data_IF_208830563510
#
_entry.id   IF_208830563510
#
_cell.length_a   1.000
_cell.length_b   1.000
_cell.length_c   1.000
_cell.angle_alpha   90.00
_cell.angle_beta   90.00
_cell.angle_gamma   90.00
#
_symmetry.space_group_name_H-M   'P 1'
#
loop_
_entity.id
_entity.type
_entity.pdbx_description
1 polymer ?
#
# COMPACT_ATOMS: atom_id res chain seq x y z
N UNK A 1 -6.50 13.01 0.00
CA UNK A 1 -5.57 13.14 0.48
C UNK A 1 -4.90 12.28 1.02
N UNK A 2 -3.84 11.94 1.13
CA UNK A 2 -2.46 11.37 2.07
C UNK A 2 -2.17 12.15 3.22
N UNK A 3 -2.32 11.60 4.02
CA UNK A 3 -1.92 12.21 5.59
C UNK A 3 -0.55 13.54 5.82
N UNK A 4 0.24 13.11 4.66
CA UNK A 4 1.16 14.03 4.70
C UNK A 4 1.25 16.16 3.99
N UNK A 5 0.13 15.64 2.86
CA UNK A 5 -0.57 16.89 2.47
C UNK A 5 -1.36 17.33 3.07
N UNK A 6 -2.42 16.51 4.09
CA UNK A 6 -3.21 17.60 5.00
C UNK A 6 -2.22 17.80 6.00
N UNK A 7 -1.54 17.52 6.60
CA UNK A 7 -0.80 17.83 7.89
C UNK A 7 0.16 19.26 7.37
N UNK A 8 0.53 19.22 6.04
CA UNK A 8 1.29 20.19 5.73
C UNK A 8 -0.09 21.44 5.53
N UNK A 9 -0.84 21.31 4.81
CA UNK A 9 -2.02 22.01 5.03
C UNK A 9 -2.26 22.73 6.14
N UNK A 10 -2.49 21.76 7.20
CA UNK A 10 -2.98 22.18 8.56
C UNK A 10 -1.95 23.05 9.01
N UNK A 11 -0.66 22.77 9.27
CA UNK A 11 0.62 23.34 9.65
C UNK A 11 0.36 24.47 8.91
N UNK A 12 0.49 24.92 7.66
CA UNK A 12 0.56 26.46 7.24
C UNK A 12 -0.68 27.35 7.39
N UNK A 13 -1.92 26.62 7.58
CA UNK A 13 -3.24 27.42 7.92
C UNK A 13 -2.75 27.66 9.33
N UNK A 14 -2.28 26.83 10.33
CA UNK A 14 -2.08 27.01 11.59
C UNK A 14 -0.88 28.45 12.00
N UNK A 15 -0.08 28.63 10.86
CA UNK A 15 0.92 29.60 10.90
C UNK A 15 0.19 30.94 10.39
N UNK A 16 -0.70 30.65 9.82
CA UNK A 16 -1.59 32.35 9.23
C UNK A 16 -2.70 32.63 10.02
N UNK A 17 -3.11 31.27 10.38
CA UNK A 17 -3.90 31.83 11.85
C UNK A 17 -3.17 32.65 13.02
N UNK A 18 -2.43 31.75 13.50
CA UNK A 18 -1.04 32.30 14.52
C UNK A 18 -0.64 33.91 14.27
N UNK A 19 -0.73 33.90 13.02
CA UNK A 19 -0.31 35.29 12.79
C UNK A 19 -1.57 36.37 13.26
N UNK A 20 -2.42 36.29 12.52
CA UNK A 20 -3.69 37.03 12.41
C UNK A 20 -4.78 36.77 13.37
N UNK A 21 -4.06 36.30 15.07
CA UNK A 21 -4.88 36.43 16.08
C UNK A 21 -5.55 37.88 16.66
N UNK A 22 -5.14 38.58 16.22
CA UNK A 22 -5.61 40.15 16.09
C UNK A 22 -7.10 40.21 15.69
N UNK A 23 -7.78 39.74 14.72
CA UNK A 23 -8.63 39.69 13.44
C UNK A 23 -9.88 38.67 14.88
N UNK A 24 -9.55 37.61 15.86
CA UNK A 24 -10.50 36.60 16.09
C UNK A 24 -11.06 36.94 17.46
N UNK A 25 -10.63 38.20 18.67
CA UNK A 25 -11.53 38.78 19.85
C UNK A 25 -10.19 38.59 20.40
N UNK A 26 -10.48 39.89 21.93
CA UNK A 26 -9.19 39.22 22.79
C UNK A 26 -9.66 38.85 23.76
N UNK A 27 -9.11 37.36 23.60
CA UNK A 27 -8.58 36.39 24.41
C UNK A 27 -8.98 34.90 23.79
N UNK A 28 -8.87 34.79 22.26
CA UNK A 28 -8.07 33.44 22.15
C UNK A 28 -6.91 33.37 21.59
N UNK A 29 -5.76 32.82 22.26
CA UNK A 29 -4.59 32.63 21.80
C UNK A 29 -4.46 31.30 21.53
N UNK A 30 -4.26 30.95 19.94
CA UNK A 30 -4.40 29.80 19.33
C UNK A 30 -2.66 29.61 18.81
N UNK A 31 -2.40 28.73 19.48
CA UNK A 31 -0.09 28.53 19.39
C UNK A 31 -0.44 26.92 18.26
N UNK A 32 0.15 26.87 17.11
CA UNK A 32 0.18 25.61 16.72
C UNK A 32 1.75 25.07 17.01
N UNK A 33 2.20 24.11 17.61
CA UNK A 33 3.39 23.60 17.22
C UNK A 33 3.87 23.06 16.20
N UNK A 34 4.45 23.43 15.36
CA UNK A 34 4.77 23.08 13.74
C UNK A 34 5.54 21.70 13.89
N UNK A 35 6.66 22.16 14.72
CA UNK A 35 7.45 20.61 15.37
C UNK A 35 6.33 19.73 15.75
N UNK A 36 6.09 19.58 16.41
CA UNK A 36 4.69 18.82 16.88
C UNK A 36 4.00 18.03 15.96
N UNK A 37 3.51 18.91 14.76
CA UNK A 37 2.76 18.36 13.64
C UNK A 37 3.86 17.46 12.65
N UNK A 38 4.96 17.98 12.50
CA UNK A 38 5.96 17.18 11.55
C UNK A 38 6.96 16.13 12.61
N UNK A 39 6.77 15.63 13.76
CA UNK A 39 7.09 14.71 14.43
C UNK A 39 5.92 13.74 14.30
N UNK A 40 4.85 14.24 14.72
CA UNK A 40 3.24 13.56 14.23
C UNK A 40 3.45 12.45 12.49
N UNK A 41 3.73 13.85 11.61
CA UNK A 41 3.86 12.93 9.84
C UNK A 41 4.75 11.76 10.57
N UNK A 42 5.91 12.38 10.86
CA UNK A 42 6.73 10.81 11.08
C UNK A 42 6.81 9.51 11.64
N UNK A 43 5.91 9.91 12.88
CA UNK A 43 5.32 8.84 13.70
C UNK A 43 4.22 8.04 12.60
N UNK A 44 3.08 8.70 12.48
CA UNK A 44 2.32 8.36 11.65
C UNK A 44 2.92 7.38 9.98
N UNK A 45 4.26 7.49 9.37
CA UNK A 45 4.54 7.15 8.91
C UNK A 45 5.44 6.08 9.13
N UNK A 46 5.71 5.89 9.99
CA UNK A 46 6.66 4.69 11.01
C UNK A 46 5.78 3.80 11.34
N UNK A 47 4.15 4.13 12.07
CA UNK A 47 3.15 2.90 11.83
C UNK A 47 2.82 2.87 10.58
N UNK A 48 2.47 3.44 10.28
CA UNK A 48 2.10 2.72 8.30
C UNK A 48 3.44 1.87 7.64
N UNK A 49 4.29 2.13 8.16
CA UNK A 49 5.43 1.16 7.73
C UNK A 49 5.34 -0.68 8.68
N UNK A 50 5.09 -0.25 9.78
CA UNK A 50 4.71 -1.47 10.44
C UNK A 50 3.66 -2.25 10.17
N UNK A 51 2.47 -1.40 10.01
CA UNK A 51 1.24 -1.88 9.61
C UNK A 51 1.27 -2.63 8.19
N UNK A 52 2.13 -2.41 7.29
CA UNK A 52 2.27 -2.61 5.83
C UNK A 52 2.83 -3.71 5.94
N UNK A 53 3.71 -3.86 6.71
CA UNK A 53 5.15 -4.89 7.52
C UNK A 53 3.73 -6.37 7.71
N UNK A 54 3.01 -6.13 8.54
CA UNK A 54 2.23 -7.11 9.51
C UNK A 54 1.28 -7.58 8.71
N UNK A 55 0.34 -6.51 8.17
CA UNK A 55 -0.99 -6.91 7.79
C UNK A 55 -1.23 -6.62 5.91
N UNK A 56 -0.31 -5.90 5.41
CA UNK A 56 -0.37 -5.21 4.07
C UNK A 56 -0.62 -6.43 3.22
N UNK A 57 0.26 -7.28 2.86
CA UNK A 57 -0.14 -8.09 2.01
C UNK A 57 -1.50 -9.41 2.40
N UNK A 58 -2.52 -8.73 3.16
CA UNK A 58 -3.44 -9.24 2.84
C UNK A 58 -4.72 -8.91 2.07
N UNK A 59 -4.39 -7.25 1.77
CA UNK A 59 -5.25 -6.75 1.19
C UNK A 59 -4.67 -6.43 -0.30
N UNK A 60 -4.91 -7.59 -1.19
CA UNK A 60 -4.19 -7.38 -2.94
C UNK A 60 -5.00 -7.74 -3.57
N UNK A 61 -5.02 -7.18 -4.88
CA UNK A 61 -5.72 -7.97 -5.72
C UNK A 61 -4.37 -8.50 -6.90
N UNK A 62 -4.82 -9.55 -8.02
CA UNK A 62 -4.14 -9.93 -8.98
C UNK A 62 -4.62 -8.93 -10.26
N UNK A 63 -3.07 -8.65 -10.54
CA UNK A 63 -3.12 -7.69 -11.81
C UNK A 63 -2.35 -7.78 -13.28
N UNK A 64 -2.53 -7.05 -14.60
CA UNK A 64 -2.26 -7.77 -15.02
C UNK A 64 -1.44 -6.14 -16.16
N UNK A 65 -0.29 -6.65 -16.48
CA UNK A 65 0.18 -5.79 -17.27
C UNK A 65 0.95 -6.26 -18.55
N UNK A 66 1.49 -4.93 -19.41
CA UNK A 66 2.13 -5.40 -20.78
C UNK A 66 3.48 -4.77 -20.72
N UNK A 67 4.62 -5.32 -20.72
CA UNK A 67 6.02 -4.96 -20.44
C UNK A 67 6.69 -5.73 -22.12
N UNK A 68 6.90 -4.83 -22.34
CA UNK A 68 8.15 -5.26 -23.69
C UNK A 68 7.46 -6.79 -24.71
N UNK A 69 6.23 -6.05 -24.89
CA UNK A 69 5.49 -7.41 -25.96
C UNK A 69 4.22 -8.57 -24.82
N UNK A 70 4.94 -8.60 -23.75
CA UNK A 70 5.15 -9.83 -22.81
C UNK A 70 3.60 -9.11 -21.73
N UNK A 71 3.22 -10.25 -21.66
CA UNK A 71 1.88 -10.15 -20.66
C UNK A 71 2.25 -10.26 -19.41
N UNK A 72 2.48 -9.68 -18.14
CA UNK A 72 3.18 -9.85 -16.80
C UNK A 72 2.14 -9.84 -15.67
N UNK A 73 2.06 -11.07 -15.28
CA UNK A 73 1.25 -10.74 -14.18
C UNK A 73 1.76 -10.30 -12.83
N UNK A 74 0.65 -9.59 -11.70
CA UNK A 74 1.47 -9.04 -10.55
C UNK A 74 0.64 -8.70 -9.33
N UNK A 75 0.67 -7.64 -8.53
CA UNK A 75 -0.39 -7.52 -7.50
C UNK A 75 -0.47 -6.42 -6.89
N UNK A 76 -1.76 -5.81 -6.89
CA UNK A 76 -2.05 -4.28 -6.42
C UNK A 76 -2.41 -4.44 -4.81
N UNK A 77 -1.90 -3.74 -4.09
CA UNK A 77 -2.40 -3.32 -2.88
C UNK A 77 -3.10 -2.19 -3.01
N UNK A 78 -4.48 -2.32 -2.04
CA UNK A 78 -4.98 -1.63 -1.00
C UNK A 78 -5.27 -1.93 0.24
N UNK A 79 -4.77 -1.30 1.24
CA UNK A 79 -5.43 -1.35 2.96
C UNK A 79 -5.24 -0.04 3.29
N UNK A 80 -6.41 0.20 4.48
CA UNK A 80 -6.71 1.14 5.17
C UNK A 80 -6.50 0.36 6.28
N UNK A 81 -6.16 1.35 7.37
CA UNK A 81 -6.32 1.31 8.71
C UNK A 81 -6.92 2.51 9.55
N UNK A 82 -7.92 2.17 10.65
CA UNK A 82 -8.18 3.44 11.30
C UNK A 82 -7.60 3.21 12.69
N UNK A 83 -6.53 4.64 12.99
CA UNK A 83 -6.18 4.44 14.09
C UNK A 83 -7.05 5.20 15.46
N UNK A 84 -7.44 5.10 16.58
CA UNK A 84 -7.80 5.61 17.32
C UNK A 84 -6.31 6.56 18.28
N UNK A 85 -7.34 7.96 17.69
CA UNK A 85 -6.33 8.94 18.81
C UNK A 85 -7.12 9.37 19.46
N UNK A 86 -5.96 9.92 20.78
CA UNK A 86 -6.89 10.44 21.87
C UNK A 86 -5.82 11.91 21.72
N UNK A 87 -6.76 12.99 21.67
CA UNK A 87 -6.29 14.49 20.51
C UNK A 87 -6.77 15.03 22.60
N UNK A 88 -5.50 15.54 23.56
CA UNK A 88 -5.88 16.24 24.22
C UNK A 88 -5.98 17.37 23.95
N UNK A 89 -6.96 18.33 24.40
CA UNK A 89 -7.27 19.49 24.11
C UNK A 89 -7.62 20.19 25.25
N UNK A 90 -6.92 21.04 25.05
CA UNK A 90 -6.41 22.27 26.74
C UNK A 90 -7.27 23.20 26.23
N UNK A 91 -8.09 23.45 27.21
CA UNK A 91 -8.47 24.77 27.17
C UNK A 91 -8.41 26.12 27.90
N UNK A 92 -7.72 26.92 27.77
CA UNK A 92 -7.24 27.47 28.97
C UNK A 92 -7.92 28.67 29.29
N UNK A 93 -8.29 28.79 30.48
CA UNK A 93 -9.20 29.94 31.19
C UNK A 93 -8.21 31.00 31.43
N UNK A 94 -8.86 32.14 30.48
CA UNK A 94 -7.94 33.61 30.77
C UNK A 94 -8.76 34.09 32.25
N UNK A 95 -7.91 33.11 33.66
CA UNK A 95 -7.99 34.22 34.44
C UNK A 95 -7.10 34.06 35.60
N UNK A 96 -6.82 35.72 35.64
CA UNK A 96 -5.49 35.90 36.36
C UNK A 96 -5.45 35.61 37.51
N UNK A 97 -4.01 35.01 37.83
CA UNK A 97 -3.88 34.36 39.17
C UNK A 97 -4.23 33.32 40.12
N UNK A 98 -2.74 32.53 40.33
CA UNK A 98 -2.73 31.57 41.38
C UNK A 98 -2.39 30.22 41.90
N UNK A 99 -3.03 29.69 40.61
CA UNK A 99 -3.27 28.08 40.80
C UNK A 99 -2.34 27.14 40.28
N UNK A 100 -1.03 28.47 40.10
CA UNK A 100 0.00 27.71 39.29
C UNK A 100 0.62 26.39 40.28
N UNK A 101 0.68 26.49 41.38
CA UNK A 101 1.52 25.77 42.48
C UNK A 101 1.18 24.21 42.86
N UNK A 102 0.13 23.78 41.91
CA UNK A 102 0.29 22.64 42.58
C UNK A 102 0.11 21.78 41.29
N UNK A 103 0.13 21.64 40.38
CA UNK A 103 0.87 20.71 39.52
C UNK A 103 1.95 20.15 39.33
N UNK A 104 1.91 18.78 40.34
CA UNK A 104 2.98 18.17 40.49
C UNK A 104 2.65 16.88 39.39
N UNK A 105 4.26 16.89 38.62
CA UNK A 105 4.49 15.91 37.69
C UNK A 105 3.76 15.39 36.64
N UNK A 106 4.02 16.22 35.80
CA UNK A 106 3.82 15.04 34.24
C UNK A 106 4.15 14.45 34.19
N UNK A 107 3.72 13.20 33.44
CA UNK A 107 4.55 11.88 32.80
C UNK A 107 5.90 12.33 31.85
N UNK A 108 7.02 12.32 32.29
CA UNK A 108 8.26 12.26 31.67
C UNK A 108 8.09 11.77 29.93
N UNK A 109 6.82 10.41 30.44
CA UNK A 109 7.03 9.92 28.59
C UNK A 109 6.06 11.10 27.92
N UNK A 110 5.37 12.29 28.32
CA UNK A 110 4.75 12.73 26.62
C UNK A 110 5.45 13.99 26.31
N UNK A 111 6.47 13.91 25.76
CA UNK A 111 7.42 14.32 24.65
C UNK A 111 7.05 15.64 24.18
N UNK A 112 5.65 15.99 24.17
CA UNK A 112 4.72 17.06 23.46
C UNK A 112 4.72 18.29 24.43
N UNK A 113 5.00 17.94 25.82
CA UNK A 113 4.49 19.31 26.58
C UNK A 113 5.80 19.42 27.49
N UNK A 114 7.04 18.74 27.48
CA UNK A 114 8.07 19.35 28.15
C UNK A 114 8.32 20.83 27.87
N UNK A 115 7.93 21.57 28.31
CA UNK A 115 8.33 23.12 28.53
C UNK A 115 7.05 23.51 29.92
N UNK A 116 8.23 24.80 30.48
CA UNK A 116 7.44 25.35 31.46
C UNK A 116 6.06 25.85 30.93
N UNK A 117 5.86 26.54 30.39
CA UNK A 117 5.00 27.04 29.25
C UNK A 117 3.86 25.96 29.56
N UNK A 118 4.18 24.73 29.15
CA UNK A 118 2.78 23.53 28.83
C UNK A 118 2.64 23.13 30.35
N UNK A 119 3.31 23.24 31.30
CA UNK A 119 3.35 23.11 32.41
C UNK A 119 2.01 23.87 33.25
N UNK A 120 2.64 25.14 32.91
CA UNK A 120 1.42 26.66 33.73
C UNK A 120 0.13 26.47 32.90
N UNK A 121 0.28 26.02 31.55
CA UNK A 121 -1.36 25.95 30.95
C UNK A 121 -2.03 24.11 31.14
N UNK A 122 -1.69 23.42 31.40
CA UNK A 122 -2.08 22.22 31.89
C UNK A 122 -2.50 22.60 33.26
N UNK A 123 -1.97 23.89 33.99
CA UNK A 123 -2.91 24.03 35.83
C UNK A 123 -3.77 25.11 35.67
N UNK A 124 -3.47 25.49 34.86
CA UNK A 124 -4.98 26.51 34.67
C UNK A 124 -6.30 26.14 33.56
N UNK A 125 -6.03 24.78 32.74
CA UNK A 125 -7.18 24.26 31.37
C UNK A 125 -7.78 23.29 32.45
N UNK A 126 -9.27 23.42 32.19
CA UNK A 126 -9.85 22.34 31.41
C UNK A 126 -9.85 21.25 30.57
N UNK A 127 -8.74 20.13 31.16
CA UNK A 127 -7.97 18.90 29.97
C UNK A 127 -9.75 18.26 29.63
N UNK A 128 -9.82 18.70 28.22
CA UNK A 128 -11.35 17.70 27.26
C UNK A 128 -10.26 16.59 26.66
N UNK A 129 -10.37 15.63 26.79
CA UNK A 129 -9.97 13.91 25.41
C UNK A 129 -10.87 13.90 24.53
N UNK A 130 -10.48 14.00 23.36
CA UNK A 130 -11.31 14.14 22.18
C UNK A 130 -11.03 13.14 21.97
N UNK A 131 -11.79 12.17 21.81
CA UNK A 131 -11.50 10.86 20.96
C UNK A 131 -11.54 10.89 19.07
N UNK A 132 -10.70 10.61 18.82
CA UNK A 132 -10.58 10.90 17.16
C UNK A 132 -10.13 9.73 16.38
N UNK A 133 -10.41 9.58 15.24
CA UNK A 133 -9.91 8.37 14.29
C UNK A 133 -9.21 8.93 13.50
N UNK A 134 -7.83 8.80 13.39
CA UNK A 134 -6.74 8.98 12.30
C UNK A 134 -6.88 8.10 11.32
N UNK A 135 -7.10 7.78 10.07
CA UNK A 135 -6.78 6.58 8.75
C UNK A 135 -5.43 7.15 8.69
N UNK A 136 -5.13 6.03 8.38
CA UNK A 136 -3.35 5.51 7.32
C UNK A 136 -3.92 4.73 5.98
N UNK A 137 -3.26 5.14 5.31
CA UNK A 137 -3.34 3.38 3.97
C UNK A 137 -2.19 3.08 3.51
N UNK A 138 -1.89 2.18 2.98
CA UNK A 138 -1.16 1.37 2.12
C UNK A 138 -1.49 1.36 0.58
N UNK A 139 -0.85 1.85 -0.55
CA UNK A 139 -1.21 2.06 -1.39
C UNK A 139 0.01 1.75 -2.47
N UNK A 140 0.22 0.83 -3.35
CA UNK A 140 1.38 0.33 -3.95
C UNK A 140 1.24 -1.14 -5.06
N UNK A 141 1.89 -1.27 -6.01
CA UNK A 141 1.75 -2.73 -6.86
C UNK A 141 3.19 -2.75 -7.11
N UNK A 142 3.71 -4.13 -7.32
CA UNK A 142 4.62 -5.00 -8.24
C UNK A 142 4.33 -5.88 -8.72
N UNK A 143 5.30 -6.25 -9.40
CA UNK A 143 5.45 -7.14 -10.80
C UNK A 143 6.56 -8.34 -10.41
N UNK A 144 7.70 -7.35 -9.69
CA UNK A 144 9.01 -8.02 -9.67
C UNK A 144 9.33 -8.49 -8.37
N UNK A 145 8.63 -8.47 -7.17
CA UNK A 145 8.36 -8.90 -5.85
C UNK A 145 7.33 -9.86 -5.66
N UNK A 146 7.43 -11.05 -4.67
CA UNK A 146 6.30 -11.50 -3.73
C UNK A 146 5.93 -10.36 -3.03
N UNK A 147 4.35 -11.04 -2.91
CA UNK A 147 3.47 -9.95 -1.95
C UNK A 147 4.11 -9.63 -0.62
N UNK A 148 4.62 -10.85 0.03
CA UNK A 148 5.10 -10.16 1.26
C UNK A 148 6.76 -9.62 1.41
N UNK A 149 7.28 -9.67 0.40
CA UNK A 149 8.95 -9.08 0.03
C UNK A 149 8.19 -7.71 -0.43
N UNK A 150 7.71 -7.40 -1.16
CA UNK A 150 6.78 -5.65 -1.85
C UNK A 150 6.41 -5.07 -0.37
N UNK A 151 5.67 -6.19 0.81
CA UNK A 151 5.20 -5.40 1.79
C UNK A 151 6.49 -4.73 2.92
N UNK A 152 7.50 -5.95 3.14
CA UNK A 152 8.73 -5.71 3.63
C UNK A 152 9.43 -4.44 3.39
N UNK A 153 9.70 -4.66 2.11
CA UNK A 153 10.94 -3.67 1.63
C UNK A 153 9.62 -2.08 1.71
N UNK A 154 8.42 -1.80 1.11
CA UNK A 154 7.74 -0.99 1.74
C UNK A 154 7.55 -0.22 2.89
N UNK A 155 7.48 -1.31 3.99
CA UNK A 155 7.39 -0.85 4.79
C UNK A 155 8.52 -0.28 5.49
N UNK A 156 10.07 -0.98 5.37
CA UNK A 156 11.40 -0.32 5.78
C UNK A 156 11.02 0.91 4.97
N UNK A 157 11.33 1.16 3.99
CA UNK A 157 11.22 2.93 2.95
C UNK A 157 10.22 3.40 4.18
N UNK A 158 9.01 3.30 3.99
CA UNK A 158 8.58 4.17 5.04
C UNK A 158 8.78 4.41 6.73
N UNK A 159 9.45 3.41 7.06
CA UNK A 159 10.11 3.53 8.69
C UNK A 159 11.00 4.30 8.61
N UNK A 160 12.00 4.21 7.47
CA UNK A 160 13.52 5.33 7.13
C UNK A 160 12.78 6.77 7.09
N UNK A 161 11.77 6.96 6.17
CA UNK A 161 11.27 8.27 5.70
C UNK A 161 10.65 8.74 7.23
N UNK A 162 9.99 7.99 7.71
CA UNK A 162 9.49 8.80 9.38
C UNK A 162 10.64 9.03 10.05
N UNK A 163 11.60 8.10 10.52
CA UNK A 163 12.76 8.37 11.14
C UNK A 163 13.38 9.93 10.03
N UNK A 164 13.68 10.17 9.22
CA UNK A 164 13.90 11.16 8.87
C UNK A 164 13.40 12.45 9.00
N UNK A 165 12.40 12.44 9.21
CA UNK A 165 11.38 13.53 9.27
C UNK A 165 11.54 13.88 10.56
N UNK A 166 11.32 12.85 11.59
CA UNK A 166 11.34 13.12 13.09
C UNK A 166 12.88 13.90 13.33
N UNK A 167 14.15 12.99 12.84
CA UNK A 167 15.15 13.66 12.93
C UNK A 167 15.79 15.06 12.30
N UNK A 168 15.04 15.86 11.46
CA UNK A 168 15.18 17.02 11.14
C UNK A 168 14.17 17.75 11.30
N UNK A 169 12.82 17.23 12.07
CA UNK A 169 12.14 18.10 13.33
C UNK A 169 13.08 18.71 14.20
N UNK A 170 13.67 17.60 14.75
CA UNK A 170 14.62 18.01 16.20
C UNK A 170 15.65 18.84 15.45
N UNK A 171 16.43 18.67 14.73
CA UNK A 171 17.29 19.62 13.97
C UNK A 171 16.93 20.85 13.71
N UNK A 172 15.99 21.42 12.90
CA UNK A 172 15.61 22.39 12.84
C UNK A 172 14.57 23.43 13.73
N UNK A 173 14.27 22.84 14.89
CA UNK A 173 13.03 23.11 15.73
C UNK A 173 13.66 24.69 16.21
N UNK A 174 14.55 25.11 16.28
CA UNK A 174 15.07 26.71 16.87
C UNK A 174 14.99 27.68 15.52
N UNK A 175 14.42 27.46 14.60
CA UNK A 175 14.64 28.29 13.83
C UNK A 175 12.94 27.93 12.90
N UNK A 176 11.74 29.60 13.27
CA UNK A 176 10.93 29.30 12.32
C UNK A 176 10.56 29.08 11.14
N UNK A 177 11.72 29.70 10.43
CA UNK A 177 11.84 29.51 9.17
C UNK A 177 12.08 28.53 8.26
N UNK A 178 12.82 27.74 8.98
CA UNK A 178 13.66 26.34 8.41
C UNK A 178 12.31 25.30 8.96
N UNK A 179 11.55 25.24 9.56
CA UNK A 179 10.48 24.29 10.08
C UNK A 179 9.50 24.81 9.08
N UNK A 180 9.02 26.08 9.18
CA UNK A 180 8.04 25.86 7.86
C UNK A 180 8.76 25.10 6.38
N UNK A 181 10.04 26.12 5.97
CA UNK A 181 10.82 25.21 5.02
C UNK A 181 10.32 23.63 4.79
N UNK A 182 10.11 23.36 6.14
CA UNK A 182 10.57 21.32 6.14
C UNK A 182 9.12 20.85 5.98
N UNK A 183 8.06 21.59 6.70
CA UNK A 183 6.32 21.17 6.22
C UNK A 183 6.39 21.52 4.80
N UNK A 184 6.50 22.41 3.71
CA UNK A 184 6.46 21.98 2.53
C UNK A 184 7.42 21.17 2.18
N UNK A 185 8.61 21.04 2.37
CA UNK A 185 9.57 19.90 2.14
C UNK A 185 8.88 18.19 2.20
N UNK A 186 7.94 18.19 3.18
CA UNK A 186 7.87 16.93 3.64
C UNK A 186 7.14 16.05 2.32
N UNK A 187 5.59 16.94 1.69
CA UNK A 187 5.03 16.42 1.05
C UNK A 187 6.16 16.01 -0.14
N UNK A 188 7.03 16.90 -0.75
CA UNK A 188 8.03 16.81 -2.52
C UNK A 188 8.79 15.23 -1.73
N UNK A 189 9.66 15.53 -0.68
CA UNK A 189 10.10 13.65 -0.03
C UNK A 189 9.18 12.73 -0.05
N UNK A 190 7.72 13.08 0.22
CA UNK A 190 6.74 11.67 0.49
C UNK A 190 6.60 11.69 -1.24
N UNK A 191 6.39 12.09 -2.19
CA UNK A 191 6.50 12.19 -3.93
C UNK A 191 7.73 11.39 -3.70
N UNK A 192 8.84 12.18 -3.90
CA UNK A 192 10.18 11.48 -4.20
C UNK A 192 10.34 10.01 -3.93
N UNK A 193 10.09 9.51 -2.30
CA UNK A 193 10.09 8.08 -2.40
C UNK A 193 9.34 7.36 -2.83
N UNK A 194 7.64 7.63 -3.52
CA UNK A 194 6.80 7.02 -4.09
C UNK A 194 7.46 6.92 -5.56
N UNK A 195 8.39 7.76 -6.29
CA UNK A 195 9.09 7.66 -7.44
C UNK A 195 10.17 6.76 -7.23
N UNK A 196 10.75 6.73 -6.31
CA UNK A 196 12.15 6.03 -5.78
C UNK A 196 11.28 4.50 -5.97
N UNK A 197 10.19 4.08 -5.30
CA UNK A 197 9.70 3.07 -5.39
C UNK A 197 9.59 2.50 -6.72
N UNK A 198 8.49 2.94 -7.60
CA UNK A 198 8.36 2.89 -8.48
C UNK A 198 9.60 2.89 -9.75
N UNK A 199 10.61 3.43 -9.69
CA UNK A 199 11.61 3.36 -10.57
C UNK A 199 12.64 2.35 -10.31
N UNK A 200 12.67 1.22 -8.42
CA UNK A 200 13.43 0.02 -8.66
C UNK A 200 12.21 -0.62 -8.75
N UNK A 201 11.13 -0.59 -8.92
CA UNK A 201 10.30 -2.18 -9.52
C UNK A 201 10.57 -1.43 -11.13
N UNK A 202 10.51 -0.51 -11.87
CA UNK A 202 10.87 -0.55 -12.75
C UNK A 202 11.94 -1.40 -13.56
N UNK A 203 12.77 -0.95 -12.63
CA UNK A 203 14.15 -1.51 -12.96
C UNK A 203 14.66 -3.19 -12.89
N UNK A 204 13.60 -3.81 -12.18
CA UNK A 204 13.54 -4.84 -12.14
C UNK A 204 12.80 -5.87 -12.79
N UNK A 205 13.49 -7.40 -13.09
CA UNK A 205 13.09 -8.11 -13.79
C UNK A 205 11.29 -8.76 -13.55
N UNK A 206 10.43 -8.86 -14.15
CA UNK A 206 9.11 -9.15 -14.05
C UNK A 206 9.30 -10.81 -12.98
N UNK A 207 8.76 -10.84 -12.50
CA UNK A 207 8.94 -12.02 -11.95
C UNK A 207 7.91 -13.07 -12.33
N UNK A 208 6.12 -12.70 -12.42
CA UNK A 208 5.41 -13.30 -12.78
C UNK A 208 5.25 -13.09 -14.18
N UNK A 209 5.61 -14.21 -15.30
CA UNK A 209 5.15 -14.47 -17.02
C UNK A 209 5.45 -15.67 -17.06
N UNK A 210 4.58 -16.28 -18.12
CA UNK A 210 4.54 -16.74 -18.99
C UNK A 210 5.04 -16.85 -20.43
N UNK A 211 6.18 -18.05 -20.48
CA UNK A 211 6.91 -17.95 -22.10
C UNK A 211 5.99 -19.26 -22.49
N UNK A 212 6.77 -19.63 -23.97
CA UNK A 212 5.91 -20.79 -24.64
C UNK A 212 6.05 -22.19 -23.94
N UNK A 213 7.29 -22.57 -22.79
CA UNK A 213 6.95 -23.78 -22.59
C UNK A 213 6.64 -24.06 -21.39
N UNK A 214 6.06 -22.85 -20.72
CA UNK A 214 5.51 -22.60 -19.58
C UNK A 214 4.81 -22.04 -18.99
N UNK A 215 3.55 -22.33 -18.22
CA UNK A 215 3.05 -21.41 -17.45
C UNK A 215 2.94 -20.43 -16.05
N UNK A 216 3.11 -19.59 -15.89
CA UNK A 216 3.42 -18.96 -14.21
C UNK A 216 2.11 -19.21 -13.26
N UNK A 217 2.30 -19.74 -12.71
CA UNK A 217 1.24 -19.55 -11.15
C UNK A 217 1.08 -17.94 -10.76
N UNK A 218 0.10 -17.11 -11.09
CA UNK A 218 0.27 -16.00 -10.44
C UNK A 218 0.40 -16.12 -8.90
N UNK A 219 -0.87 -16.69 -8.64
CA UNK A 219 -1.42 -16.83 -6.80
C UNK A 219 -2.06 -18.01 -6.96
N UNK A 220 -2.12 -18.64 -5.74
CA UNK A 220 -2.76 -20.17 -5.11
C UNK A 220 -3.90 -19.70 -3.88
N UNK A 221 -4.72 -19.97 -3.84
CA UNK A 221 -6.22 -19.73 -3.79
C UNK A 221 -5.48 -20.89 -2.02
N UNK A 222 -5.66 -19.62 -0.35
CA UNK A 222 -5.25 -20.43 0.89
C UNK A 222 -6.09 -21.93 0.27
N UNK A 223 -5.80 -22.61 1.40
CA UNK A 223 -6.50 -23.83 1.33
C UNK A 223 -7.26 -24.82 0.53
N UNK A 224 -6.94 -24.51 -0.94
CA UNK A 224 -7.05 -25.09 -2.17
C UNK A 224 -6.34 -26.20 -1.90
N UNK A 225 -6.82 -27.51 -3.32
CA UNK A 225 -5.77 -28.10 -3.59
C UNK A 225 -4.25 -28.27 -3.76
N UNK A 226 -4.01 -26.84 -4.77
CA UNK A 226 -2.81 -26.33 -4.78
C UNK A 226 -1.99 -26.15 -4.11
N UNK A 227 -2.56 -25.21 -3.17
CA UNK A 227 -1.66 -25.05 -1.98
C UNK A 227 -1.62 -25.95 -0.91
N UNK A 228 -2.46 -27.05 -1.11
CA UNK A 228 -2.12 -28.39 -0.16
C UNK A 228 -1.09 -28.97 -0.52
N UNK A 229 -1.14 -29.66 -2.38
CA UNK A 229 -0.35 -30.46 -2.87
C UNK A 229 1.34 -29.26 -2.94
N UNK A 230 1.48 -27.99 -2.26
CA UNK A 230 2.86 -27.51 -2.50
C UNK A 230 3.28 -26.54 -3.20
N UNK A 231 1.71 -26.28 -4.01
CA UNK A 231 2.32 -25.19 -5.33
C UNK A 231 2.08 -23.91 -4.93
N UNK A 232 2.76 -23.19 -5.40
CA UNK A 232 2.77 -21.31 -4.41
C UNK A 232 2.79 -20.35 -6.05
N UNK A 233 3.33 -19.26 -5.48
CA UNK A 233 3.10 -18.33 -6.60
C UNK A 233 4.55 -18.30 -6.74
N UNK A 234 4.72 -17.58 -8.45
CA UNK A 234 5.89 -17.87 -9.23
C UNK A 234 6.40 -19.10 -9.87
N UNK A 235 5.53 -19.98 -9.32
CA UNK A 235 6.41 -21.89 -9.54
C UNK A 235 5.39 -21.54 -11.48
N UNK A 236 6.15 -22.72 -11.67
CA UNK A 236 5.34 -22.13 -13.41
C UNK A 236 5.32 -23.83 -13.51
N UNK A 237 4.09 -24.33 -14.55
CA UNK A 237 3.59 -25.69 -15.05
C UNK A 237 4.46 -25.62 -16.26
N UNK A 238 4.86 -26.58 -16.13
CA UNK A 238 5.90 -27.25 -17.27
C UNK A 238 4.97 -28.07 -18.53
N UNK A 239 4.25 -29.07 -17.44
CA UNK A 239 3.44 -30.16 -18.26
C UNK A 239 2.18 -30.58 -17.13
N UNK A 240 1.21 -31.00 -18.30
CA UNK A 240 0.18 -31.54 -17.69
C UNK A 240 -0.25 -32.70 -18.47
N UNK A 241 -0.09 -33.80 -17.52
CA UNK A 241 0.03 -35.68 -18.16
C UNK A 241 0.55 -35.91 -19.19
N UNK A 242 2.06 -35.48 -18.72
CA UNK A 242 3.00 -35.00 -20.01
C UNK A 242 3.13 -34.68 -21.21
N UNK A 243 1.90 -33.88 -21.69
CA UNK A 243 2.08 -32.72 -22.59
C UNK A 243 2.14 -31.23 -22.31
N UNK A 244 2.93 -30.21 -22.56
CA UNK A 244 3.01 -29.13 -22.45
C UNK A 244 1.76 -28.22 -22.72
N UNK A 245 1.04 -27.58 -21.87
CA UNK A 245 0.02 -26.61 -22.19
C UNK A 245 0.51 -25.41 -23.46
N UNK A 246 -0.76 -25.38 -24.26
CA UNK A 246 -0.27 -24.16 -24.94
C UNK A 246 -0.66 -23.24 -24.53
N UNK A 247 -2.16 -22.81 -23.86
CA UNK A 247 -2.44 -21.28 -23.11
C UNK A 247 -2.78 -22.14 -22.13
N UNK A 248 -3.21 -20.84 -21.24
CA UNK A 248 -3.83 -21.37 -19.80
C UNK A 248 -5.25 -21.68 -20.24
N UNK A 249 -5.82 -22.10 -20.84
CA UNK A 249 -7.19 -22.71 -21.21
C UNK A 249 -6.77 -24.09 -20.82
N UNK A 250 -6.17 -24.27 -21.70
CA UNK A 250 -6.00 -26.16 -21.88
C UNK A 250 -5.42 -26.37 -20.21
N UNK A 251 -4.69 -26.00 -19.50
CA UNK A 251 -4.28 -25.55 -18.02
C UNK A 251 -6.27 -26.36 -17.06
N UNK A 252 -6.81 -25.04 -17.60
CA UNK A 252 -8.02 -25.10 -16.84
C UNK A 252 -9.19 -26.59 -16.59
N UNK A 253 -8.88 -26.50 -18.77
CA UNK A 253 -9.67 -27.65 -19.39
C UNK A 253 -9.30 -28.96 -18.89
N UNK A 254 -7.71 -29.07 -18.76
CA UNK A 254 -6.79 -30.18 -17.85
C UNK A 254 -7.70 -30.79 -16.62
N UNK A 255 -7.62 -29.61 -16.30
CA UNK A 255 -7.96 -29.59 -14.19
C UNK A 255 -9.34 -30.01 -14.31
N UNK A 256 -10.64 -29.53 -15.03
CA UNK A 256 -11.66 -29.97 -15.18
C UNK A 256 -11.95 -31.20 -15.80
N UNK A 257 -11.49 -31.71 -16.50
CA UNK A 257 -11.55 -33.06 -17.44
C UNK A 257 -11.30 -34.46 -16.36
N UNK A 258 -9.97 -34.12 -16.05
CA UNK A 258 -8.65 -34.96 -15.31
C UNK A 258 -9.06 -34.83 -13.58
N UNK A 259 -9.94 -34.29 -12.84
CA UNK A 259 -9.82 -33.69 -11.63
C UNK A 259 -9.00 -35.23 -11.00
N UNK A 260 -9.24 -36.18 -10.81
CA UNK A 260 -8.62 -37.78 -10.68
C UNK A 260 -7.85 -38.40 -10.95
N UNK A 261 -6.58 -37.92 -11.29
CA UNK A 261 -5.30 -38.51 -12.05
C UNK A 261 -4.63 -37.49 -12.91
N UNK A 262 -4.66 -35.96 -12.36
CA UNK A 262 -4.19 -34.75 -12.69
C UNK A 262 -2.65 -35.04 -12.73
N UNK A 263 -1.69 -35.06 -13.36
CA UNK A 263 -0.04 -35.29 -13.18
C UNK A 263 0.37 -33.93 -13.58
N UNK A 264 1.02 -33.54 -12.90
CA UNK A 264 1.47 -31.80 -13.07
C UNK A 264 3.08 -32.09 -12.74
N UNK A 265 4.10 -31.53 -13.69
CA UNK A 265 5.16 -31.33 -13.61
C UNK A 265 5.24 -29.44 -13.45
N UNK A 266 5.79 -29.13 -12.17
CA UNK A 266 5.37 -27.69 -11.84
C UNK A 266 7.65 -27.15 -11.85
N UNK A 267 7.77 -25.74 -12.41
CA UNK A 267 9.25 -25.87 -11.95
C UNK A 267 8.93 -24.77 -10.87
N UNK A 268 9.66 -25.14 -9.73
CA UNK A 268 9.43 -24.23 -8.33
C UNK A 268 10.42 -22.68 -8.77
N UNK A 269 9.96 -21.51 -8.39
CA UNK A 269 10.80 -20.63 -8.15
C UNK A 269 12.61 -20.90 -7.92
N UNK A 270 12.69 -22.07 -7.29
CA UNK A 270 14.19 -22.03 -6.58
C UNK A 270 14.51 -22.84 -8.13
N UNK A 271 14.13 -23.21 -9.08
CA UNK A 271 14.59 -24.00 -10.26
C UNK A 271 13.98 -25.79 -10.60
N UNK A 272 13.85 -26.28 -9.05
CA UNK A 272 13.85 -27.49 -9.27
C UNK A 272 11.96 -28.34 -10.13
N UNK A 273 12.29 -28.86 -10.43
CA UNK A 273 11.39 -29.88 -11.05
C UNK A 273 10.33 -31.08 -10.23
N UNK A 274 9.24 -30.27 -9.65
CA UNK A 274 8.50 -31.30 -8.97
C UNK A 274 7.63 -32.14 -9.57
N UNK A 275 6.87 -33.22 -9.70
CA UNK A 275 5.65 -33.77 -10.23
C UNK A 275 4.81 -33.98 -8.65
N UNK A 276 3.20 -33.66 -8.99
CA UNK A 276 2.47 -33.46 -8.17
C UNK A 276 1.53 -34.58 -9.06
N UNK A 277 0.52 -35.42 -8.66
CA UNK A 277 -0.55 -35.83 -8.76
C UNK A 277 -1.55 -35.61 -8.38
N UNK A 278 -2.87 -35.41 -8.67
CA UNK A 278 -3.84 -34.96 -7.97
C UNK A 278 -4.48 -36.30 -8.12
N UNK A 279 -5.12 -36.49 -6.85
CA UNK A 279 -5.73 -38.00 -6.33
C UNK A 279 -7.11 -37.81 -5.53
N UNK A 280 -8.08 -38.94 -5.82
CA UNK A 280 -9.89 -38.22 -5.77
C UNK A 280 -9.65 -38.01 -4.56
N UNK A 281 -9.37 -38.19 -3.37
CA UNK A 281 -9.55 -37.62 -1.63
C UNK A 281 -9.67 -36.10 -1.72
N UNK A 282 -9.57 -35.43 -3.13
CA UNK A 282 -9.64 -34.17 -2.68
C UNK A 282 -11.34 -33.56 -3.73
N UNK A 283 -11.85 -34.28 -3.34
CA UNK A 283 -13.13 -34.63 -3.95
C UNK A 283 -13.83 -33.22 -2.96
N UNK A 284 -14.43 -32.22 -4.24
CA UNK A 284 -15.11 -31.32 -3.50
C UNK A 284 -14.49 -30.04 -3.75
N UNK A 285 -13.45 -30.14 -3.47
CA UNK A 285 -12.78 -28.81 -3.05
C UNK A 285 -12.32 -27.86 -4.50
N UNK A 286 -11.80 -26.71 -4.90
CA UNK A 286 -11.57 -25.84 -5.98
C UNK A 286 -10.26 -26.38 -5.65
N UNK A 287 -9.43 -25.77 -7.12
CA UNK A 287 -8.05 -26.08 -7.26
C UNK A 287 -7.35 -25.01 -6.74
N UNK A 288 -7.70 -23.95 -7.30
CA UNK A 288 -7.68 -22.55 -6.47
C UNK A 288 -6.28 -21.86 -7.23
N UNK A 289 -5.69 -21.82 -8.01
CA UNK A 289 -4.87 -21.08 -9.10
C UNK A 289 -5.37 -19.80 -10.07
N UNK A 290 -4.81 -19.13 -9.81
CA UNK A 290 -4.33 -17.53 -10.69
C UNK A 290 -3.24 -17.58 -11.87
N UNK A 291 -3.62 -18.26 -13.38
CA UNK A 291 -2.10 -17.97 -14.45
C UNK A 291 -1.95 -16.69 -14.81
N UNK A 292 -0.91 -16.54 -15.36
CA UNK A 292 -0.73 -15.49 -16.32
C UNK A 292 -0.55 -16.22 -17.98
N UNK A 293 -1.60 -15.51 -18.60
CA UNK A 293 -1.81 -16.24 -19.86
C UNK A 293 -0.56 -15.50 -20.16
N UNK A 294 -0.50 -16.67 -21.29
CA UNK A 294 0.73 -16.74 -22.34
C UNK A 294 0.03 -15.89 -23.81
N UNK A 295 0.85 -14.16 -23.21
CA UNK A 295 0.59 -13.42 -24.38
C UNK A 295 -0.80 -13.60 -25.14
N UNK A 296 -1.77 -12.21 -24.57
CA UNK A 296 -2.86 -12.50 -25.78
C UNK A 296 -2.28 -11.38 -26.70
N UNK A 297 -2.35 -11.92 -27.89
CA UNK A 297 -2.52 -11.02 -29.28
C UNK A 297 -3.54 -10.38 -28.98
N UNK A 298 -3.58 -9.56 -28.23
CA UNK A 298 -4.65 -8.55 -28.58
C UNK A 298 -5.26 -7.75 -29.83
N UNK A 299 -4.27 -7.82 -30.06
CA UNK A 299 -3.94 -7.27 -32.07
C UNK A 299 -5.05 -8.13 -32.52
N UNK A 300 -4.98 -9.55 -32.36
CA UNK A 300 -5.24 -11.09 -33.63
C UNK A 300 -7.09 -10.92 -32.56
N UNK A 301 -7.00 -10.84 -31.87
CA UNK A 301 -8.61 -11.16 -31.44
C UNK A 301 -9.16 -9.19 -31.78
N UNK A 302 -8.28 -8.36 -31.53
CA UNK A 302 -9.22 -7.03 -31.99
C UNK A 302 -9.57 -6.89 -33.56
N UNK A 303 -8.47 -7.45 -34.00
CA UNK A 303 -7.95 -7.91 -35.42
C UNK A 303 -8.98 -8.43 -36.21
N UNK A 304 -9.79 -10.00 -35.45
CA UNK A 304 -10.11 -10.57 -35.73
C UNK A 304 -12.19 -10.07 -35.44
N UNK A 305 -12.09 -9.34 -34.56
CA UNK A 305 -13.29 -8.59 -34.13
C UNK A 305 -13.94 -7.84 -34.78
N UNK A 306 -12.86 -6.93 -35.10
CA UNK A 306 -12.78 -5.61 -36.23
C UNK A 306 -12.72 -6.14 -37.44
N UNK A 307 -12.47 -7.16 -38.33
CA UNK A 307 -12.62 -7.76 -39.55
C UNK A 307 -14.45 -8.64 -39.41
N UNK A 308 -14.72 -9.58 -38.35
CA UNK A 308 -16.29 -9.32 -38.50
C UNK A 308 -17.42 -7.99 -38.07
N UNK A 309 -16.82 -7.64 -37.43
CA UNK A 309 -17.49 -6.00 -37.67
C UNK A 309 -17.67 -5.10 -39.19
N UNK A 310 -16.75 -5.48 -39.66
CA UNK A 310 -16.66 -5.27 -41.24
C UNK A 310 -17.23 -6.25 -42.10
N UNK A 311 -16.83 -7.02 -41.93
CA UNK A 311 -18.15 -7.89 -42.84
C UNK A 311 -19.74 -7.61 -42.41
N UNK A 312 -20.32 -7.76 -41.06
CA UNK A 312 -21.48 -7.27 -41.05
C UNK A 312 -21.86 -6.00 -40.64
N UNK A 313 -21.33 -5.36 -41.32
CA UNK A 313 -21.51 -4.20 -41.96
C UNK A 313 -21.62 -4.12 -43.53
N UNK A 314 -20.78 -4.84 -44.12
CA UNK A 314 -21.03 -4.77 -45.70
C UNK A 314 -21.99 -6.09 -45.92
N UNK A 315 -22.42 -6.40 -44.78
CA UNK A 315 -23.77 -7.73 -45.82
C UNK A 315 -24.93 -6.72 -45.19
N UNK A 316 -25.00 -6.09 -44.64
CA UNK A 316 -25.74 -5.04 -44.73
C UNK A 316 -26.16 -3.59 -45.54
N UNK A 317 -25.04 -3.46 -45.76
CA UNK A 317 -24.87 -1.84 -47.00
C UNK A 317 -25.88 -3.32 -48.08
N UNK A 318 -25.54 -4.01 -48.35
CA UNK A 318 -25.63 -5.14 -49.43
C UNK A 318 -27.61 -5.69 -49.38
N UNK A 319 -27.77 -6.06 -48.41
CA UNK A 319 -28.86 -6.23 -47.90
C UNK A 319 -30.25 -5.06 -48.22
N UNK A 320 -29.53 -3.71 -48.09
CA UNK A 320 -30.15 -2.25 -48.15
C UNK A 320 -29.94 -1.69 -49.97
N UNK A 321 -29.57 -2.40 -50.68
CA UNK A 321 -29.92 -2.09 -51.94
C UNK A 321 -30.41 -3.45 -52.59
#
# INVERSE_FOLDING_TARGET
>A
LKFPYIAALLGVIGVLVSKNTEYFGRGFSFSINLTSIIVLIGVFSIVEGILAMIDGDKGYLPIFTQKDGKLVGGFGFKRFWALPLCLLVVLGANSGNSIINEVKDLPQWLPFFNGDKAKALMSVAALGTLAAYGATSYEGTTFTQSKRSKMISSGLINIAYGIVVIILAYLLKESLVFTIALIILIPLLYELRIRMELKLESLREPLYFSNDDEICILDVLPNSIAYKKGLRSADKIVKINEEIPKNEKEVFMAIKRNFYGLDLEIRKNNGNIEKHTITGEDRGKQFGIVLVPKGISFDKEIDEFLEKLKKASKDEEVKNK
#
